data_IF_113512561608
#
_entry.id   IF_113512561608
#
_cell.length_a   1.000
_cell.length_b   1.000
_cell.length_c   1.000
_cell.angle_alpha   90.00
_cell.angle_beta   90.00
_cell.angle_gamma   90.00
#
_symmetry.space_group_name_H-M   'P 1'
#
loop_
_entity.id
_entity.type
_entity.pdbx_description
1 polymer ?
#
# COMPACT_ATOMS: atom_id res chain seq x y z
N UNK A 1 12.39 -21.35 -14.25
CA UNK A 1 10.18 -21.24 -14.58
C UNK A 1 10.13 -20.04 -13.53
N UNK A 2 9.54 -19.12 -14.71
CA UNK A 2 8.71 -17.83 -14.17
C UNK A 2 7.49 -18.37 -13.54
N UNK A 3 7.06 -18.58 -12.48
CA UNK A 3 5.73 -18.65 -12.07
C UNK A 3 4.70 -17.71 -12.60
N UNK A 4 3.84 -18.23 -13.31
CA UNK A 4 2.52 -17.74 -13.36
C UNK A 4 1.51 -17.78 -12.43
N UNK A 5 1.57 -16.07 -11.81
CA UNK A 5 0.78 -16.46 -10.59
C UNK A 5 1.02 -14.83 -10.03
N UNK A 6 0.10 -14.15 -8.68
CA UNK A 6 0.36 -13.32 -8.04
C UNK A 6 1.28 -13.45 -7.40
N UNK A 7 2.27 -11.95 -7.33
CA UNK A 7 3.71 -11.97 -6.69
C UNK A 7 3.02 -11.14 -5.18
N UNK A 8 3.63 -11.66 -3.91
CA UNK A 8 3.50 -11.05 -3.03
C UNK A 8 5.15 -10.79 -2.20
N UNK A 9 5.06 -9.33 -1.82
CA UNK A 9 6.10 -8.71 -1.18
C UNK A 9 5.91 -7.66 0.05
N UNK A 10 6.38 -8.78 0.63
CA UNK A 10 6.11 -8.23 2.48
C UNK A 10 7.49 -7.40 2.58
N UNK A 11 6.77 -6.31 3.29
CA UNK A 11 7.82 -5.20 3.63
C UNK A 11 7.88 -5.10 5.65
N UNK A 12 7.32 -5.83 6.46
CA UNK A 12 7.46 -5.89 7.62
C UNK A 12 6.03 -5.79 7.85
N UNK A 13 6.07 -5.65 9.59
CA UNK A 13 4.70 -5.87 10.27
C UNK A 13 3.57 -6.38 9.43
N UNK A 14 2.67 -5.71 9.05
CA UNK A 14 1.59 -5.77 8.65
C UNK A 14 1.41 -5.02 6.97
N UNK A 15 2.59 -4.74 6.31
CA UNK A 15 2.79 -4.12 4.90
C UNK A 15 3.18 -5.03 3.94
N UNK A 16 2.54 -5.74 2.98
CA UNK A 16 2.04 -6.39 1.74
C UNK A 16 2.09 -5.61 0.40
N UNK A 17 2.80 -5.49 -0.50
CA UNK A 17 2.83 -5.63 -2.00
C UNK A 17 2.02 -6.89 -2.78
N UNK A 18 0.69 -7.07 -3.14
CA UNK A 18 0.17 -7.77 -4.11
C UNK A 18 0.26 -7.33 -5.48
N UNK A 19 1.30 -8.06 -6.11
CA UNK A 19 1.00 -7.83 -7.83
C UNK A 19 0.15 -8.90 -8.56
N UNK A 20 -0.49 -8.61 -8.71
CA UNK A 20 -1.68 -9.60 -9.50
C UNK A 20 -1.14 -10.12 -11.07
N UNK A 21 -1.77 -11.46 -11.59
CA UNK A 21 -1.39 -12.00 -12.51
C UNK A 21 -1.41 -11.03 -13.91
N UNK A 22 -2.64 -10.17 -13.72
CA UNK A 22 -2.86 -9.03 -14.53
C UNK A 22 -1.82 -7.53 -14.33
N UNK A 23 -1.29 -7.78 -13.30
CA UNK A 23 -0.29 -6.43 -13.17
C UNK A 23 -0.72 -5.48 -11.96
N UNK A 24 -1.87 -5.75 -12.29
CA UNK A 24 -2.94 -4.61 -11.03
C UNK A 24 -1.84 -4.68 -9.41
N UNK A 25 -1.30 -3.91 -9.22
CA UNK A 25 -0.67 -3.61 -7.54
C UNK A 25 -1.72 -3.05 -6.70
N UNK A 26 -1.41 -3.59 -5.45
CA UNK A 26 -2.29 -3.42 -4.43
C UNK A 26 -1.04 -3.37 -2.94
N UNK A 27 -1.45 -2.01 -2.49
CA UNK A 27 -0.64 -2.20 -1.33
C UNK A 27 -1.24 -2.11 -0.01
N UNK A 28 -1.51 -3.13 0.63
CA UNK A 28 -1.84 -3.10 2.40
C UNK A 28 -1.18 -2.49 3.31
N UNK A 29 -2.21 -1.74 3.98
CA UNK A 29 -1.51 -1.06 5.34
C UNK A 29 0.03 -0.79 5.55
N UNK A 30 0.39 0.13 4.77
CA UNK A 30 1.71 0.82 4.31
C UNK A 30 2.63 1.73 5.18
N UNK A 31 2.73 0.93 6.12
CA UNK A 31 3.90 0.98 7.00
C UNK A 31 5.11 0.74 6.42
N UNK A 32 5.93 1.21 5.41
CA UNK A 32 7.17 1.12 5.19
C UNK A 32 8.22 1.62 5.85
N UNK A 33 7.83 2.57 6.78
CA UNK A 33 9.00 3.64 7.52
C UNK A 33 8.80 2.52 8.79
N UNK A 34 8.25 1.18 8.76
CA UNK A 34 8.72 0.47 10.13
C UNK A 34 10.00 -0.29 10.09
N UNK A 35 10.04 -0.28 11.83
CA UNK A 35 11.73 -1.11 11.64
C UNK A 35 12.42 -2.49 11.14
N UNK A 36 11.23 -2.91 10.48
CA UNK A 36 12.20 -4.42 9.74
C UNK A 36 11.91 -4.55 9.00
N UNK A 37 11.73 -2.84 7.89
CA UNK A 37 11.79 -2.82 6.54
C UNK A 37 13.06 -2.32 6.38
N UNK A 38 13.46 -3.20 5.01
CA UNK A 38 15.28 -2.85 4.67
C UNK A 38 14.95 -2.27 3.18
N UNK A 39 13.73 -1.79 2.62
CA UNK A 39 13.26 -2.01 1.27
C UNK A 39 12.45 -0.63 0.73
N UNK A 40 13.14 -0.06 -0.48
CA UNK A 40 11.71 0.84 -0.46
C UNK A 40 11.18 0.57 -1.71
N UNK A 41 9.68 0.71 -1.69
CA UNK A 41 8.82 0.23 -2.26
C UNK A 41 9.01 0.58 -3.73
N UNK A 42 10.12 1.78 -4.11
CA UNK A 42 10.47 2.21 -5.58
C UNK A 42 11.35 1.23 -6.18
N UNK A 43 12.17 -0.15 -5.12
CA UNK A 43 12.93 -1.01 -5.59
C UNK A 43 12.06 -2.39 -6.36
N UNK A 44 11.40 -1.86 -6.37
CA UNK A 44 10.29 -2.98 -7.00
C UNK A 44 8.94 -2.51 -7.63
N UNK A 45 8.23 -2.10 -7.57
CA UNK A 45 7.22 -1.06 -8.52
C UNK A 45 7.73 0.14 -8.98
N UNK A 46 6.59 0.86 -9.98
CA UNK A 46 6.68 1.86 -10.58
C UNK A 46 5.38 2.77 -10.28
N UNK A 47 4.34 1.91 -10.06
CA UNK A 47 2.64 2.23 -9.81
C UNK A 47 2.40 1.35 -8.78
N UNK A 48 1.34 2.42 -8.16
CA UNK A 48 0.08 1.38 -7.41
C UNK A 48 -0.81 2.07 -7.65
N UNK A 49 -1.71 0.71 -7.78
CA UNK A 49 -2.90 1.17 -7.85
C UNK A 49 -3.74 1.24 -7.04
N UNK A 50 -3.79 0.70 -6.17
CA UNK A 50 -4.52 0.52 -4.60
C UNK A 50 -4.02 0.52 -2.96
N UNK A 51 -4.25 1.38 -2.23
CA UNK A 51 -3.76 1.19 -1.15
C UNK A 51 -5.03 0.83 -0.38
N UNK A 52 -5.09 -0.46 0.16
CA UNK A 52 -5.83 -0.50 1.28
C UNK A 52 -5.43 -0.72 2.56
N UNK A 53 -6.63 -0.17 3.64
CA UNK A 53 -5.89 -0.10 5.18
C UNK A 53 -6.93 -0.67 5.65
N UNK A 54 -7.14 -1.31 6.42
CA UNK A 54 -7.76 -2.59 7.45
C UNK A 54 -8.23 -1.77 8.66
N UNK A 55 -7.39 -1.05 9.06
CA UNK A 55 -8.41 0.24 10.41
C UNK A 55 -7.43 1.01 10.14
N UNK A 56 -7.87 2.18 11.21
CA UNK A 56 -7.52 3.43 11.70
C UNK A 56 -5.93 3.70 12.27
N UNK A 57 -5.59 2.52 12.87
CA UNK A 57 -4.11 2.66 13.89
C UNK A 57 -2.65 2.80 12.91
N UNK A 58 -1.94 3.54 13.26
CA UNK A 58 -0.39 4.42 12.84
C UNK A 58 0.06 3.18 12.07
N UNK A 59 0.09 2.13 12.36
CA UNK A 59 1.01 1.35 12.37
C UNK A 59 0.22 0.40 10.82
N UNK A 60 -0.68 0.88 11.21
CA UNK A 60 -1.57 0.64 9.43
C UNK A 60 -1.90 1.32 8.73
N UNK A 61 -1.85 2.39 8.96
CA UNK A 61 -2.27 3.73 8.33
C UNK A 61 -0.76 4.15 7.12
N UNK A 62 0.21 4.34 8.84
CA UNK A 62 1.58 4.36 7.71
C UNK A 62 1.59 5.19 7.44
N UNK A 63 2.40 4.88 6.10
CA UNK A 63 3.10 5.87 5.02
C UNK A 63 2.03 6.20 3.05
N UNK A 64 0.74 6.11 4.31
CA UNK A 64 -0.56 5.82 2.72
C UNK A 64 -0.74 7.21 2.24
N UNK A 65 -0.59 8.40 3.04
CA UNK A 65 -0.57 9.55 2.91
C UNK A 65 0.64 10.15 1.30
N UNK A 66 1.42 9.67 1.66
CA UNK A 66 2.41 10.25 1.24
C UNK A 66 2.55 9.11 -0.27
N UNK A 67 2.65 7.98 -0.06
CA UNK A 67 2.49 6.94 -1.09
C UNK A 67 0.76 7.23 -2.23
N UNK A 68 -0.21 7.26 -1.52
CA UNK A 68 -1.18 7.82 -2.56
C UNK A 68 -1.05 9.06 -2.89
N UNK A 69 -0.76 10.15 -2.27
CA UNK A 69 -0.06 11.49 -3.08
C UNK A 69 0.70 10.88 -4.65
N UNK A 70 2.13 10.13 -3.99
CA UNK A 70 3.24 10.01 -4.79
C UNK A 70 2.23 8.95 -6.19
N UNK A 71 2.12 7.83 -6.40
CA UNK A 71 1.29 6.76 -7.41
C UNK A 71 -0.17 7.39 -7.61
N UNK A 72 -0.69 8.67 -7.02
CA UNK A 72 -2.18 8.55 -7.49
C UNK A 72 -3.21 7.52 -7.50
N UNK A 73 -2.61 7.05 -6.00
CA UNK A 73 -3.58 5.52 -5.67
C UNK A 73 -5.10 5.63 -5.38
N UNK A 74 -5.83 5.14 -5.71
CA UNK A 74 -7.26 4.94 -5.26
C UNK A 74 -6.94 4.12 -3.51
N UNK A 75 -7.78 4.92 -2.81
CA UNK A 75 -7.94 4.45 -1.49
C UNK A 75 -8.94 3.48 -0.72
N UNK A 76 -8.88 2.07 -0.65
CA UNK A 76 -10.17 1.30 0.02
C UNK A 76 -10.13 1.52 1.74
N UNK A 77 -11.04 1.64 2.04
CA UNK A 77 -11.16 1.26 3.59
C UNK A 77 -12.68 1.58 4.03
N UNK A 78 -12.75 1.36 5.13
CA UNK A 78 -13.82 2.30 5.77
C UNK A 78 -14.55 3.52 5.78
N UNK A 79 -15.54 3.90 5.85
CA UNK A 79 -16.19 4.96 5.34
C UNK A 79 -15.56 6.16 6.41
N UNK A 80 -15.14 6.06 7.54
CA UNK A 80 -14.16 7.44 8.39
C UNK A 80 -12.95 7.13 7.61
N UNK A 81 -12.17 6.29 7.65
CA UNK A 81 -10.77 6.08 7.58
C UNK A 81 -10.67 6.41 6.01
N UNK A 82 -11.93 6.36 4.66
CA UNK A 82 -11.58 7.46 3.54
C UNK A 82 -12.10 8.38 3.67
N UNK A 83 -13.01 8.77 4.57
CA UNK A 83 -13.41 10.21 4.79
C UNK A 83 -11.82 10.86 5.01
N UNK A 84 -11.02 10.63 6.33
CA UNK A 84 -10.08 11.04 6.92
C UNK A 84 -8.71 11.17 6.02
N UNK A 85 -8.70 10.16 5.34
CA UNK A 85 -7.83 9.87 4.07
C UNK A 85 -7.47 10.92 3.03
N UNK A 86 -9.23 11.27 2.33
CA UNK A 86 -9.69 11.88 1.65
C UNK A 86 -9.17 13.63 2.48
N UNK A 87 -9.66 13.94 3.48
CA UNK A 87 -9.10 15.03 4.50
C UNK A 87 -7.63 16.00 3.79
N UNK A 88 -6.99 14.36 3.56
CA UNK A 88 -5.50 14.96 3.18
C UNK A 88 -5.27 14.65 1.88
N UNK A 89 -5.98 14.79 1.24
CA UNK A 89 -5.77 15.41 -0.26
C UNK A 89 -5.76 14.08 -1.09
N UNK A 90 -6.32 12.78 -0.21
CA UNK A 90 -6.02 11.22 -1.53
C UNK A 90 -7.82 11.11 -1.93
N UNK A 91 -7.74 10.23 -2.65
CA UNK A 91 -9.13 9.74 -3.41
C UNK A 91 -9.58 8.26 -2.91
#
# INVERSE_FOLDING_TARGET
MLLKGHKIVYFGHSAFLVISQKGKTILIDPWLSNPVNKRTIDSVINEVDFILITHGHGDHIGDAVDIGKKYNSEIISTFEITNYLGSKGLS
#
